data_IF_047746885113
#
_entry.id   IF_047746885113
#
_cell.length_a   1.000
_cell.length_b   1.000
_cell.length_c   1.000
_cell.angle_alpha   90.00
_cell.angle_beta   90.00
_cell.angle_gamma   90.00
#
_symmetry.space_group_name_H-M   'P 1'
#
loop_
_entity.id
_entity.type
_entity.pdbx_description
1 polymer ?
#
# COMPACT_ATOMS: atom_id res chain seq x y z
N UNK A 1 10.90 -20.72 15.77
CA UNK A 1 10.60 -19.82 14.59
C UNK A 1 11.58 -18.60 15.13
N UNK A 2 12.52 -18.40 14.31
CA UNK A 2 13.15 -16.92 14.16
C UNK A 2 12.19 -16.11 13.48
N UNK A 3 11.12 -14.90 13.71
CA UNK A 3 10.80 -14.36 13.22
C UNK A 3 12.15 -12.95 12.28
N UNK A 4 12.07 -13.16 10.62
CA UNK A 4 12.80 -12.23 10.68
C UNK A 4 12.80 -10.98 10.47
N UNK A 5 12.66 -9.99 11.70
CA UNK A 5 12.27 -8.70 11.33
C UNK A 5 12.93 -8.20 10.05
N UNK A 6 12.27 -7.78 9.27
CA UNK A 6 12.70 -6.66 8.12
C UNK A 6 12.77 -5.37 8.59
N UNK A 7 13.91 -4.68 8.43
CA UNK A 7 14.28 -3.25 8.76
C UNK A 7 14.72 -2.50 7.45
N UNK A 8 14.46 -1.10 7.59
CA UNK A 8 14.93 -0.12 6.77
C UNK A 8 15.87 0.78 7.46
N UNK A 9 17.36 0.76 6.57
CA UNK A 9 18.68 1.15 7.18
C UNK A 9 18.47 2.43 6.81
N UNK A 10 18.59 3.52 7.25
CA UNK A 10 18.59 5.21 6.82
C UNK A 10 20.55 5.34 7.02
N UNK A 11 21.45 5.48 6.23
CA UNK A 11 22.39 6.15 6.20
C UNK A 11 22.44 7.66 6.70
N UNK A 12 23.43 7.90 7.96
CA UNK A 12 23.71 8.93 8.17
C UNK A 12 25.01 9.46 8.77
N UNK A 13 25.64 10.27 8.01
CA UNK A 13 27.28 10.60 8.30
C UNK A 13 27.81 8.84 7.78
N UNK A 14 27.99 8.43 8.90
CA UNK A 14 28.49 6.87 8.83
C UNK A 14 28.26 6.01 9.52
N UNK A 15 27.05 6.16 10.27
CA UNK A 15 25.79 5.16 11.00
C UNK A 15 24.46 4.65 10.16
N UNK A 16 24.47 3.97 10.62
CA UNK A 16 23.11 2.87 9.54
C UNK A 16 21.90 3.31 11.15
N UNK A 17 21.22 3.96 11.03
CA UNK A 17 19.74 3.96 11.70
C UNK A 17 18.66 3.19 11.09
N UNK A 18 18.52 2.27 11.77
CA UNK A 18 17.51 0.86 11.06
C UNK A 18 16.12 1.72 11.80
N UNK A 19 14.97 1.60 11.13
CA UNK A 19 14.13 1.41 10.99
C UNK A 19 13.09 0.07 10.77
N UNK A 20 12.15 -0.17 11.94
CA UNK A 20 11.50 -1.74 11.27
C UNK A 20 10.34 -1.24 10.46
N UNK A 21 10.26 -2.45 9.60
CA UNK A 21 9.14 -2.56 8.51
C UNK A 21 8.30 -2.32 9.42
N UNK A 22 7.57 -3.57 10.03
CA UNK A 22 6.66 -3.80 10.72
C UNK A 22 5.68 -3.04 11.58
N UNK A 23 5.92 -1.99 12.58
CA UNK A 23 5.34 -1.05 13.47
C UNK A 23 6.05 0.56 13.57
N UNK A 24 6.87 0.78 12.34
CA UNK A 24 7.86 2.00 12.03
C UNK A 24 9.03 2.54 12.97
N UNK A 25 8.88 1.82 14.45
CA UNK A 25 10.10 2.29 15.71
C UNK A 25 11.25 2.27 14.73
N UNK A 26 12.35 3.36 15.38
CA UNK A 26 13.63 3.79 14.69
C UNK A 26 14.52 3.45 16.36
N UNK A 27 15.83 3.16 15.91
CA UNK A 27 16.84 2.98 16.76
C UNK A 27 17.06 4.14 17.21
N UNK A 28 16.81 4.53 18.73
CA UNK A 28 16.86 6.08 19.10
C UNK A 28 18.88 6.11 19.18
N UNK A 29 19.00 4.49 19.88
CA UNK A 29 20.77 4.76 20.48
C UNK A 29 21.24 5.19 19.44
N UNK A 30 20.90 4.65 18.03
CA UNK A 30 22.04 5.01 16.56
C UNK A 30 21.84 6.59 15.92
N UNK A 31 20.18 7.14 16.45
CA UNK A 31 20.47 8.36 16.23
C UNK A 31 21.23 9.40 16.99
N UNK A 32 21.30 8.96 18.77
CA UNK A 32 22.07 9.88 19.48
C UNK A 32 23.46 9.51 18.61
N UNK A 33 23.80 8.69 18.63
CA UNK A 33 25.21 7.83 18.34
C UNK A 33 25.36 9.01 17.05
N UNK A 34 24.59 9.14 15.96
CA UNK A 34 24.65 9.68 14.63
C UNK A 34 25.06 11.27 14.77
N UNK A 35 24.65 11.93 16.08
CA UNK A 35 24.63 13.18 16.15
C UNK A 35 25.57 13.61 17.65
N UNK A 36 26.43 12.31 17.77
CA UNK A 36 27.46 12.65 19.23
C UNK A 36 27.00 13.18 20.41
N UNK A 37 25.43 12.50 20.67
CA UNK A 37 25.06 12.52 21.59
C UNK A 37 24.58 11.62 22.57
N UNK A 38 24.56 11.66 23.81
CA UNK A 38 23.67 10.14 24.57
C UNK A 38 22.20 10.46 24.78
N UNK A 39 21.68 8.84 24.44
CA UNK A 39 20.44 8.08 24.99
C UNK A 39 19.85 8.78 26.03
N UNK A 40 20.83 8.78 27.21
CA UNK A 40 20.48 8.99 28.43
C UNK A 40 20.27 10.87 28.92
N UNK A 41 20.95 11.66 27.99
CA UNK A 41 20.53 12.75 28.29
C UNK A 41 19.57 13.38 28.13
N UNK A 42 19.24 12.76 26.33
CA UNK A 42 17.58 13.24 26.51
C UNK A 42 16.54 12.59 27.05
N UNK A 43 16.74 11.27 27.44
CA UNK A 43 15.58 10.78 28.95
C UNK A 43 15.48 11.38 29.85
N UNK A 44 16.97 11.86 30.33
CA UNK A 44 16.57 12.92 31.52
C UNK A 44 15.54 14.03 31.80
N UNK A 45 15.46 14.56 30.24
CA UNK A 45 15.12 15.99 30.06
C UNK A 45 13.37 16.08 30.98
N UNK A 46 12.61 17.01 31.29
CA UNK A 46 11.65 17.04 31.78
C UNK A 46 10.43 16.85 30.96
N UNK A 47 10.94 17.38 29.67
CA UNK A 47 9.80 18.10 28.24
C UNK A 47 9.92 16.61 27.74
N UNK A 48 10.82 15.91 28.09
CA UNK A 48 10.85 14.37 27.24
C UNK A 48 10.08 13.49 28.01
N UNK A 49 10.52 13.58 29.41
CA UNK A 49 9.19 12.89 30.49
C UNK A 49 7.26 13.30 30.19
N UNK A 50 7.62 14.29 29.71
CA UNK A 50 6.06 15.15 29.74
C UNK A 50 5.78 14.71 27.87
N UNK A 51 6.23 14.63 27.14
CA UNK A 51 6.15 13.96 25.46
C UNK A 51 5.67 12.90 25.90
N UNK A 52 6.82 11.78 26.78
CA UNK A 52 6.54 10.35 26.95
C UNK A 52 5.32 10.17 27.50
N UNK A 53 4.44 10.47 28.44
CA UNK A 53 3.46 10.34 29.32
C UNK A 53 2.13 11.05 28.94
N UNK A 54 2.47 12.07 27.95
CA UNK A 54 1.26 12.91 27.36
C UNK A 54 0.68 11.86 25.92
N UNK A 55 1.83 11.43 24.96
CA UNK A 55 1.70 10.11 23.78
C UNK A 55 1.10 9.13 24.55
N UNK A 56 1.61 8.10 25.75
CA UNK A 56 1.18 7.43 26.30
C UNK A 56 -0.37 7.12 26.58
N UNK A 57 -0.39 8.68 26.83
CA UNK A 57 -2.28 8.92 27.41
C UNK A 57 -3.15 9.06 25.97
N UNK A 58 -2.46 9.50 25.00
CA UNK A 58 -3.04 9.39 23.86
C UNK A 58 -3.27 8.46 23.63
N UNK A 59 -2.41 7.90 23.38
CA UNK A 59 -2.35 5.91 22.54
C UNK A 59 -2.69 5.13 23.26
N UNK A 60 -3.01 5.64 24.55
CA UNK A 60 -3.83 4.31 25.24
C UNK A 60 -2.34 2.47 25.37
N UNK A 61 -1.50 3.39 25.53
CA UNK A 61 0.06 2.06 25.76
C UNK A 61 0.59 2.80 26.54
N UNK A 62 0.95 2.04 27.26
CA UNK A 62 2.10 1.99 28.65
C UNK A 62 3.73 2.21 27.88
N UNK A 63 4.48 3.28 28.53
CA UNK A 63 5.68 3.92 28.24
C UNK A 63 6.53 2.74 27.89
N UNK A 64 6.75 1.45 28.05
CA UNK A 64 7.60 0.18 27.87
C UNK A 64 6.78 0.11 26.06
N UNK A 65 5.86 0.05 26.07
CA UNK A 65 5.32 -0.51 24.24
C UNK A 65 6.13 0.98 23.33
N UNK A 66 5.94 2.37 24.12
CA UNK A 66 6.43 3.19 23.23
C UNK A 66 8.19 3.42 23.23
N UNK A 67 8.60 3.25 24.40
CA UNK A 67 10.37 3.07 24.61
C UNK A 67 10.61 1.77 24.54
N UNK A 68 11.35 0.82 23.65
CA UNK A 68 11.98 -0.47 24.03
C UNK A 68 13.33 -1.00 23.65
N UNK A 69 13.95 -1.25 24.89
CA UNK A 69 15.20 -1.71 24.69
C UNK A 69 15.36 -3.64 24.59
N UNK A 70 16.17 -3.76 23.39
CA UNK A 70 16.54 -4.52 23.49
C UNK A 70 18.22 -4.67 23.76
N UNK A 71 18.42 -5.82 24.65
CA UNK A 71 19.74 -6.59 24.70
C UNK A 71 19.99 -7.96 24.42
N UNK A 72 21.56 -8.20 23.90
CA UNK A 72 21.78 -9.69 23.40
C UNK A 72 20.99 -9.81 22.38
N UNK A 73 21.67 -11.31 21.44
CA UNK A 73 20.92 -11.57 20.00
C UNK A 73 21.53 -10.88 18.89
N UNK A 74 21.08 -10.35 17.80
CA UNK A 74 21.51 -10.12 16.64
C UNK A 74 22.01 -8.30 17.20
N UNK A 75 23.19 -8.33 16.88
CA UNK A 75 23.60 -6.58 16.78
C UNK A 75 22.41 -5.58 16.34
N UNK A 76 22.12 -5.92 14.88
CA UNK A 76 21.26 -5.33 14.63
C UNK A 76 20.40 -4.46 15.06
N UNK A 77 19.89 -5.51 16.20
CA UNK A 77 18.41 -5.00 16.55
C UNK A 77 18.75 -4.65 18.37
N UNK A 78 19.86 -4.66 18.96
CA UNK A 78 20.66 -3.91 19.78
C UNK A 78 20.07 -2.58 20.14
N UNK A 79 19.88 -1.62 21.30
CA UNK A 79 19.95 -0.41 21.39
C UNK A 79 18.04 -0.42 21.82
N UNK A 80 18.22 0.80 21.92
CA UNK A 80 16.64 1.59 22.31
C UNK A 80 15.83 2.13 21.03
N UNK A 81 14.60 0.87 21.06
CA UNK A 81 13.74 1.30 19.83
C UNK A 81 12.82 2.60 20.54
N UNK A 82 12.05 3.57 19.38
CA UNK A 82 10.98 3.96 19.50
C UNK A 82 10.35 4.50 19.01
N UNK A 83 8.87 4.40 19.22
CA UNK A 83 7.92 5.09 18.69
C UNK A 83 7.93 6.04 17.49
N UNK A 84 7.66 5.99 16.36
CA UNK A 84 8.07 7.16 15.36
C UNK A 84 7.63 8.47 15.59
N UNK A 85 6.45 9.01 16.37
CA UNK A 85 6.38 9.90 16.78
C UNK A 85 7.31 10.17 18.02
N UNK A 86 7.95 9.29 18.81
CA UNK A 86 8.85 9.96 19.92
C UNK A 86 10.32 9.98 19.10
N UNK A 87 10.19 9.31 17.60
CA UNK A 87 11.85 9.50 17.09
C UNK A 87 11.76 10.50 16.23
N UNK A 88 10.47 11.11 16.19
CA UNK A 88 10.27 12.62 15.66
C UNK A 88 10.81 13.89 16.74
N UNK A 89 10.15 13.62 17.80
CA UNK A 89 10.61 14.54 18.79
C UNK A 89 11.90 14.75 19.54
N UNK A 90 12.63 13.13 19.41
CA UNK A 90 13.91 13.05 19.90
C UNK A 90 14.34 13.55 18.91
N UNK A 91 14.25 13.12 16.97
CA UNK A 91 15.25 14.07 16.34
C UNK A 91 15.20 15.63 16.35
N UNK A 92 14.19 16.56 16.87
CA UNK A 92 13.89 18.08 17.19
C UNK A 92 14.86 18.51 18.44
N UNK A 93 15.08 17.35 19.24
CA UNK A 93 16.28 17.50 20.06
C UNK A 93 17.80 17.18 19.66
N UNK A 94 17.70 16.50 19.04
CA UNK A 94 19.21 16.27 18.18
C UNK A 94 19.64 17.34 17.21
N UNK A 95 18.62 17.39 16.35
CA UNK A 95 19.52 18.70 15.28
C UNK A 95 18.12 19.22 14.76
N UNK A 96 17.77 20.17 13.87
CA UNK A 96 16.89 20.86 13.09
C UNK A 96 16.75 19.79 11.20
N UNK A 97 18.15 19.87 10.77
CA UNK A 97 18.74 18.67 10.25
C UNK A 97 18.32 17.23 10.18
N UNK A 98 18.63 16.69 11.94
CA UNK A 98 17.67 15.20 11.79
C UNK A 98 16.13 15.32 12.13
N UNK A 99 15.83 16.77 12.72
CA UNK A 99 14.26 16.60 12.66
C UNK A 99 13.63 16.61 11.32
N UNK A 100 14.02 17.09 10.60
CA UNK A 100 13.60 17.17 8.15
C UNK A 100 14.03 15.64 8.57
N UNK A 101 14.85 14.96 8.48
CA UNK A 101 15.31 13.71 8.06
C UNK A 101 14.31 12.49 8.53
N UNK A 102 14.54 12.41 9.99
CA UNK A 102 13.13 11.55 10.38
C UNK A 102 12.03 11.82 10.22
N UNK A 103 11.40 13.06 10.28
CA UNK A 103 9.96 13.20 9.97
C UNK A 103 9.90 12.54 8.69
N UNK A 104 10.91 12.35 7.53
CA UNK A 104 10.41 12.42 6.04
C UNK A 104 10.53 10.72 6.33
N UNK A 105 11.55 10.27 6.71
CA UNK A 105 11.34 8.73 6.94
C UNK A 105 10.13 8.13 8.12
N UNK A 106 9.46 8.58 9.18
CA UNK A 106 8.34 8.50 9.41
C UNK A 106 6.80 8.26 8.48
N UNK A 107 7.08 9.74 7.59
CA UNK A 107 6.31 9.95 6.69
C UNK A 107 6.28 8.57 5.53
N UNK A 108 7.50 8.19 5.17
CA UNK A 108 7.72 7.33 3.79
C UNK A 108 6.96 6.17 4.55
N UNK A 109 7.43 5.95 5.44
CA UNK A 109 6.71 4.40 6.55
C UNK A 109 5.48 4.60 6.14
N UNK A 110 4.96 5.63 7.01
CA UNK A 110 3.82 5.71 6.86
C UNK A 110 2.65 5.66 5.87
N UNK A 111 3.48 5.92 4.81
CA UNK A 111 2.76 6.02 3.50
C UNK A 111 3.21 4.74 2.60
N UNK A 112 4.07 3.76 3.14
CA UNK A 112 4.05 2.55 2.52
C UNK A 112 5.58 2.69 1.42
N UNK A 113 5.89 3.96 1.77
CA UNK A 113 7.38 4.27 0.61
C UNK A 113 8.75 3.39 1.19
N UNK A 114 8.40 3.42 2.65
CA UNK A 114 9.88 2.74 3.73
C UNK A 114 9.56 1.33 3.25
N UNK A 115 8.72 0.29 2.66
CA UNK A 115 8.76 -0.77 2.56
C UNK A 115 10.04 -1.27 1.35
N UNK A 116 11.13 -2.10 1.82
CA UNK A 116 12.32 -2.40 0.64
C UNK A 116 11.18 -2.96 -0.59
N UNK A 117 11.72 -2.16 -1.73
CA UNK A 117 10.85 -2.36 -3.10
C UNK A 117 9.44 -1.49 -3.23
N UNK A 118 8.90 -1.48 -2.17
CA UNK A 118 7.47 -0.59 -3.17
C UNK A 118 7.44 0.56 -3.47
N UNK A 119 8.92 1.30 -3.20
CA UNK A 119 9.10 2.73 -4.38
C UNK A 119 9.10 2.50 -5.82
N UNK A 120 9.87 1.25 -5.86
CA UNK A 120 10.07 0.99 -6.98
C UNK A 120 8.94 0.22 -7.91
N UNK A 121 7.63 -0.08 -7.29
CA UNK A 121 6.65 -0.37 -8.20
C UNK A 121 5.72 0.46 -9.09
N UNK A 122 5.17 -0.16 -9.83
CA UNK A 122 4.31 0.78 -10.65
C UNK A 122 3.57 1.34 -9.48
N UNK A 123 2.60 2.26 -9.70
CA UNK A 123 1.85 3.11 -8.88
C UNK A 123 0.60 2.85 -8.17
N UNK A 124 0.18 2.17 -9.35
CA UNK A 124 -1.40 0.87 -9.18
C UNK A 124 -0.72 -0.42 -7.89
N UNK A 125 0.28 -0.44 -8.20
CA UNK A 125 0.67 -1.65 -7.00
C UNK A 125 1.49 -1.30 -5.73
N UNK A 126 1.83 -0.17 -5.75
CA UNK A 126 2.00 0.72 -4.68
C UNK A 126 0.58 0.93 -4.04
N UNK A 127 -0.41 1.58 -4.42
CA UNK A 127 -1.47 1.65 -3.30
C UNK A 127 -1.70 0.27 -3.31
N UNK A 128 -2.26 -0.75 -4.16
CA UNK A 128 -2.69 -2.30 -3.91
C UNK A 128 -1.85 -2.77 -2.78
N UNK A 129 -0.23 -2.72 -2.11
CA UNK A 129 0.49 -3.34 -1.05
C UNK A 129 0.31 -2.69 -0.05
N UNK A 130 -0.30 -0.98 -0.19
CA UNK A 130 -0.39 -0.37 1.27
C UNK A 130 -1.96 -0.84 1.53
N UNK A 131 -2.42 -0.90 0.67
CA UNK A 131 -4.24 -1.23 1.01
C UNK A 131 -4.67 -2.47 1.55
N UNK A 132 -3.89 -3.28 0.87
CA UNK A 132 -4.31 -4.58 1.05
C UNK A 132 -5.09 -5.76 2.49
N UNK A 133 -4.01 -4.95 3.84
CA UNK A 133 -4.64 -5.01 4.84
C UNK A 133 -6.20 -4.33 4.79
N UNK A 134 -6.71 -3.31 4.36
CA UNK A 134 -7.73 -2.81 4.62
C UNK A 134 -9.28 -3.98 3.94
N UNK A 135 -8.70 -4.30 3.18
CA UNK A 135 -9.88 -5.37 2.35
C UNK A 135 -9.74 -6.68 3.17
N UNK A 136 -10.91 -6.54 4.08
CA UNK A 136 -11.05 -8.01 4.45
C UNK A 136 -11.60 -9.09 3.93
N UNK A 137 -11.35 -10.56 4.31
CA UNK A 137 -12.37 -11.66 3.56
C UNK A 137 -13.72 -11.54 3.45
N UNK A 138 -13.94 -11.43 1.99
CA UNK A 138 -15.38 -11.68 1.94
C UNK A 138 -15.62 -10.35 1.04
N UNK A 139 -14.63 -9.26 0.50
CA UNK A 139 -15.18 -8.08 0.20
C UNK A 139 -13.71 -8.11 -1.10
N UNK A 140 -13.94 -7.50 -1.67
CA UNK A 140 -12.61 -7.15 -3.36
C UNK A 140 -12.85 -5.75 -3.12
N UNK A 141 -12.34 -4.64 -3.35
CA UNK A 141 -11.78 -3.70 -3.85
C UNK A 141 -12.24 -3.19 -5.25
N UNK A 142 -12.04 -2.08 -5.98
CA UNK A 142 -11.98 -2.24 -7.46
C UNK A 142 -10.65 -1.82 -8.23
N UNK A 143 -10.20 -1.31 -6.96
CA UNK A 143 -8.76 -1.18 -7.53
C UNK A 143 -7.94 -2.16 -7.80
N UNK A 144 -8.33 -3.90 -6.80
CA UNK A 144 -7.21 -4.81 -7.04
C UNK A 144 -7.94 -5.62 -8.29
N UNK A 145 -9.33 -5.49 -8.09
CA UNK A 145 -9.69 -6.26 -9.90
C UNK A 145 -9.68 -5.73 -10.81
N UNK A 146 -9.60 -4.59 -11.12
CA UNK A 146 -8.63 -3.45 -12.58
C UNK A 146 -7.38 -3.73 -12.59
N UNK A 147 -7.20 -4.01 -11.62
CA UNK A 147 -5.45 -4.32 -11.50
C UNK A 147 -5.02 -5.24 -12.43
N UNK A 148 -6.07 -6.66 -12.46
CA UNK A 148 -6.35 -7.50 -12.85
C UNK A 148 -6.75 -7.23 -14.55
N UNK A 149 -7.78 -6.55 -14.50
CA UNK A 149 -8.60 -6.66 -15.60
C UNK A 149 -8.29 -5.83 -16.72
N UNK A 150 -7.30 -4.96 -16.07
CA UNK A 150 -7.38 -3.10 -17.60
C UNK A 150 -5.31 -2.87 -17.01
N UNK A 151 -5.29 -2.85 -15.73
CA UNK A 151 -4.18 -1.78 -15.77
C UNK A 151 -2.67 -3.42 -15.77
N UNK A 152 -2.45 -4.30 -15.55
CA UNK A 152 -2.04 -5.80 -16.05
C UNK A 152 -1.72 -6.34 -17.52
N UNK A 153 -3.05 -5.59 -18.02
CA UNK A 153 -2.92 -6.28 -19.54
C UNK A 153 -2.44 -4.87 -20.87
N UNK A 154 -2.61 -3.49 -20.30
CA UNK A 154 -2.46 -2.78 -20.62
C UNK A 154 -1.19 -2.18 -20.63
N UNK A 155 -0.19 -2.46 -19.38
CA UNK A 155 1.03 -2.86 -19.28
C UNK A 155 1.62 -4.03 -20.46
N UNK A 156 1.52 -4.95 -20.03
CA UNK A 156 1.93 -6.08 -21.12
C UNK A 156 1.34 -5.53 -22.57
N UNK A 157 0.59 -4.79 -23.05
CA UNK A 157 0.96 -4.19 -24.25
C UNK A 157 1.72 -3.24 -24.44
N UNK A 158 2.41 -2.67 -23.43
CA UNK A 158 3.68 -1.42 -23.22
C UNK A 158 3.28 -0.12 -23.32
N UNK A 159 1.88 -0.25 -22.21
CA UNK A 159 1.50 0.87 -21.56
C UNK A 159 1.33 1.12 -20.38
N UNK A 160 2.47 1.57 -20.31
CA UNK A 160 2.40 2.01 -18.62
C UNK A 160 1.42 3.25 -17.91
N UNK A 161 0.28 3.07 -16.76
CA UNK A 161 -0.37 4.29 -16.37
C UNK A 161 0.29 5.12 -15.02
N UNK A 162 -0.14 6.43 -16.20
CA UNK A 162 0.49 7.59 -15.40
C UNK A 162 0.31 7.47 -13.70
N UNK A 163 1.33 8.11 -13.01
CA UNK A 163 0.50 8.43 -11.22
C UNK A 163 -0.81 8.82 -11.11
N UNK A 164 -1.03 9.73 -12.00
CA UNK A 164 -2.03 10.78 -11.57
C UNK A 164 -3.84 9.87 -12.15
N UNK A 165 -3.34 9.24 -13.17
CA UNK A 165 -4.87 8.20 -13.63
C UNK A 165 -5.08 7.06 -12.37
N UNK A 166 -6.22 7.43 -12.10
CA UNK A 166 -6.69 6.37 -11.25
C UNK A 166 -7.80 5.74 -11.93
N UNK A 167 -7.86 4.97 -13.02
CA UNK A 167 -9.35 4.32 -13.39
C UNK A 167 -10.63 3.96 -12.42
N UNK A 168 -10.23 3.01 -11.43
CA UNK A 168 -10.90 2.79 -10.63
C UNK A 168 -11.84 3.99 -9.73
N UNK A 169 -11.43 4.50 -9.71
CA UNK A 169 -12.46 6.14 -9.18
C UNK A 169 -13.56 5.80 -10.12
N UNK A 170 -13.10 6.12 -11.31
CA UNK A 170 -14.01 6.17 -12.13
C UNK A 170 -15.43 5.19 -12.81
N UNK A 171 -14.49 3.80 -12.65
CA UNK A 171 -14.65 2.48 -12.43
C UNK A 171 -16.18 2.21 -11.53
N UNK A 172 -15.74 2.58 -10.07
CA UNK A 172 -16.13 2.76 -9.13
C UNK A 172 -17.64 3.44 -8.85
N UNK A 173 -17.68 4.26 -9.29
CA UNK A 173 -18.55 5.49 -9.62
C UNK A 173 -19.74 4.71 -10.63
N UNK A 174 -19.20 4.29 -11.57
CA UNK A 174 -20.09 3.82 -12.58
C UNK A 174 -20.61 2.49 -11.81
N UNK A 175 -19.69 1.72 -11.55
CA UNK A 175 -20.30 0.46 -10.98
C UNK A 175 -21.64 0.52 -9.86
N UNK A 176 -21.26 1.78 -8.86
CA UNK A 176 -22.46 1.62 -7.95
C UNK A 176 -23.53 2.64 -8.36
N UNK A 177 -23.49 3.08 -9.27
CA UNK A 177 -24.84 3.42 -10.10
C UNK A 177 -25.41 2.45 -10.97
N UNK A 178 -24.75 1.57 -11.58
CA UNK A 178 -25.05 0.19 -12.34
C UNK A 178 -25.85 -0.78 -11.18
N UNK A 179 -25.16 -0.61 -9.63
CA UNK A 179 -26.13 -1.57 -8.57
C UNK A 179 -27.46 -1.30 -8.93
N UNK A 180 -27.23 0.34 -8.21
CA UNK A 180 -28.73 0.76 -8.33
C UNK A 180 -29.59 0.90 -9.30
N UNK A 181 -28.99 0.96 -10.25
CA UNK A 181 -30.19 0.86 -11.50
C UNK A 181 -30.71 -0.40 -12.39
N UNK A 182 -29.69 -1.41 -11.80
CA UNK A 182 -29.96 -3.08 -12.20
C UNK A 182 -30.40 -3.85 -11.23
N UNK A 183 -29.94 -4.03 -10.16
CA UNK A 183 -29.85 -4.44 -8.87
C UNK A 183 -30.70 -4.06 -7.89
N UNK A 184 -31.07 -3.08 -7.87
CA UNK A 184 -31.39 -2.75 -6.27
C UNK A 184 -30.98 -2.39 -5.21
N UNK A 185 -29.92 -2.52 -5.50
CA UNK A 185 -28.99 -2.34 -4.40
C UNK A 185 -28.66 -0.74 -3.99
N UNK A 186 -28.93 -0.51 -2.34
CA UNK A 186 -28.58 0.56 -1.85
C UNK A 186 -27.01 0.73 -1.70
N UNK A 187 -26.32 1.52 -2.98
CA UNK A 187 -24.62 1.43 -2.33
C UNK A 187 -23.97 2.29 -1.07
N UNK A 188 -25.09 2.98 -0.91
CA UNK A 188 -24.59 3.43 0.62
C UNK A 188 -24.30 3.06 1.87
N UNK A 189 -25.20 1.76 1.77
CA UNK A 189 -24.72 0.84 2.88
C UNK A 189 -23.40 -0.07 2.53
N UNK A 190 -22.87 -0.07 1.50
CA UNK A 190 -21.66 -0.80 1.11
C UNK A 190 -20.76 -0.34 2.52
N UNK A 191 -20.17 -1.04 3.25
CA UNK A 191 -18.69 -0.68 3.73
C UNK A 191 -17.65 -0.09 3.12
N UNK A 192 -17.25 0.97 4.63
CA UNK A 192 -16.13 1.74 3.76
C UNK A 192 -15.01 1.48 4.03
N UNK A 193 -13.47 1.71 3.47
CA UNK A 193 -12.43 1.86 4.35
C UNK A 193 -11.69 2.95 3.30
N UNK A 194 -10.56 3.25 4.62
CA UNK A 194 -9.57 4.25 4.38
C UNK A 194 -8.57 4.03 3.29
N UNK A 195 -8.62 4.12 1.88
CA UNK A 195 -7.19 3.85 0.77
C UNK A 195 -6.41 5.19 1.05
N UNK A 196 -5.27 4.63 1.47
CA UNK A 196 -4.08 5.14 1.70
C UNK A 196 -3.28 5.47 -0.45
N UNK A 197 -3.18 6.58 -0.87
CA UNK A 197 -1.87 6.66 -1.42
C UNK A 197 -0.98 6.90 -0.85
N UNK A 198 0.29 6.71 -2.12
CA UNK A 198 2.01 7.15 -1.92
C UNK A 198 1.89 8.19 -1.58
N UNK A 199 0.97 9.14 -2.21
CA UNK A 199 1.76 10.79 -1.63
C UNK A 199 1.26 11.30 -0.19
N UNK A 200 0.54 10.38 0.66
CA UNK A 200 0.01 10.16 2.00
C UNK A 200 -1.77 10.58 2.15
N UNK A 201 -2.11 10.98 0.77
CA UNK A 201 -3.15 11.17 0.66
C UNK A 201 -4.35 10.06 1.42
N UNK A 202 -5.63 10.17 1.91
CA UNK A 202 -6.25 9.16 2.64
C UNK A 202 -7.62 9.38 2.23
N UNK A 203 -8.53 8.43 1.76
CA UNK A 203 -9.84 8.78 1.11
C UNK A 203 -10.72 8.14 1.29
N UNK A 204 -12.53 8.18 1.50
CA UNK A 204 -12.96 7.42 1.87
C UNK A 204 -13.27 5.87 0.72
N UNK A 205 -13.12 5.01 0.64
CA UNK A 205 -13.79 4.23 -0.94
C UNK A 205 -14.36 2.74 -0.04
N UNK A 206 -15.25 2.12 -1.27
CA UNK A 206 -16.52 1.25 -0.80
C UNK A 206 -15.38 -0.39 -0.93
N UNK A 207 -16.08 -0.89 -0.32
CA UNK A 207 -15.79 -2.57 -0.07
C UNK A 207 -16.73 -2.91 -0.61
N UNK A 208 -16.80 -4.23 -1.54
CA UNK A 208 -18.08 -4.71 -2.25
C UNK A 208 -17.94 -6.54 -1.82
N UNK A 209 -19.07 -6.78 -1.59
CA UNK A 209 -19.06 -8.69 -1.26
C UNK A 209 -18.49 -9.12 -2.08
N UNK A 210 -18.15 -9.70 -1.93
CA UNK A 210 -17.54 -10.78 -2.81
C UNK A 210 -18.80 -11.94 -3.85
N UNK A 211 -20.16 -11.64 -3.27
CA UNK A 211 -21.24 -11.90 -4.06
C UNK A 211 -21.47 -11.20 -5.38
N UNK A 212 -20.62 -9.95 -5.35
CA UNK A 212 -20.56 -8.73 -6.65
C UNK A 212 -19.42 -8.69 -7.43
N UNK A 213 -18.76 -9.74 -6.83
CA UNK A 213 -17.40 -10.01 -8.39
C UNK A 213 -17.76 -10.37 -9.28
N UNK A 214 -18.84 -11.39 -9.62
CA UNK A 214 -19.36 -11.87 -10.84
C UNK A 214 -19.88 -10.58 -11.60
N UNK A 215 -20.62 -9.77 -11.22
CA UNK A 215 -21.52 -9.01 -11.93
C UNK A 215 -20.17 -7.82 -11.60
N UNK A 216 -19.26 -7.37 -11.07
CA UNK A 216 -18.81 -6.47 -11.19
C UNK A 216 -17.33 -6.80 -12.49
N UNK A 217 -16.76 -7.37 -12.43
CA UNK A 217 -16.56 -8.66 -14.15
C UNK A 217 -17.02 -8.44 -14.98
N UNK A 218 -18.05 -8.81 -15.27
CA UNK A 218 -19.26 -8.73 -16.47
C UNK A 218 -19.41 -7.10 -16.50
N UNK A 219 -19.89 -6.34 -15.47
CA UNK A 219 -19.87 -4.75 -15.82
C UNK A 219 -18.55 -4.33 -16.69
N UNK A 220 -17.75 -4.77 -15.77
CA UNK A 220 -16.24 -4.02 -16.65
C UNK A 220 -15.81 -4.24 -17.87
N UNK A 221 -15.85 -5.78 -18.51
CA UNK A 221 -16.46 -6.06 -20.02
C UNK A 221 -17.06 -5.89 -20.70
N UNK A 222 -18.06 -5.74 -20.34
CA UNK A 222 -19.57 -5.05 -21.45
C UNK A 222 -20.02 -4.02 -21.18
N UNK A 223 -19.32 -3.14 -20.09
CA UNK A 223 -19.74 -1.72 -19.94
C UNK A 223 -19.03 -1.02 -19.98
N UNK A 224 -17.71 -1.03 -18.84
CA UNK A 224 -17.01 0.10 -18.72
C UNK A 224 -15.95 0.13 -19.50
N UNK A 225 -15.30 -0.93 -20.37
CA UNK A 225 -13.80 -1.36 -21.55
C UNK A 225 -14.87 -0.93 -22.39
N UNK A 226 -15.89 -1.34 -23.24
CA UNK A 226 -16.11 -0.75 -24.21
C UNK A 226 -17.16 0.94 -24.52
N UNK A 227 -17.63 0.99 -23.50
CA UNK A 227 -18.18 2.41 -23.54
C UNK A 227 -17.66 3.01 -23.18
N UNK A 228 -16.91 3.31 -21.88
CA UNK A 228 -16.39 4.33 -20.77
C UNK A 228 -14.84 4.52 -21.11
N UNK A 229 -13.97 3.41 -20.93
CA UNK A 229 -12.66 3.61 -21.27
C UNK A 229 -12.26 4.35 -22.23
N UNK A 230 -12.71 4.21 -23.48
CA UNK A 230 -12.19 5.00 -24.60
C UNK A 230 -12.37 6.42 -24.02
N UNK A 231 -13.60 6.73 -23.49
CA UNK A 231 -13.39 8.40 -23.25
C UNK A 231 -12.86 8.89 -21.79
N UNK A 232 -12.56 7.91 -21.02
CA UNK A 232 -11.83 8.21 -19.83
C UNK A 232 -9.96 8.47 -20.31
N UNK A 233 -9.42 7.50 -21.13
CA UNK A 233 -8.15 7.67 -21.53
C UNK A 233 -8.13 8.88 -23.08
N UNK A 234 -8.99 8.81 -23.90
CA UNK A 234 -9.36 10.35 -24.74
C UNK A 234 -8.98 11.56 -23.73
N UNK A 235 -9.49 11.42 -22.95
CA UNK A 235 -9.73 13.02 -22.13
C UNK A 235 -8.47 13.26 -20.78
N UNK A 236 -7.72 12.07 -20.99
CA UNK A 236 -6.43 11.88 -19.75
C UNK A 236 -5.15 11.79 -20.66
N UNK A 237 -5.31 10.79 -21.31
CA UNK A 237 -3.86 10.30 -21.96
C UNK A 237 -3.89 9.29 -23.48
N UNK A 238 -4.24 10.26 -24.71
CA UNK A 238 -4.70 9.65 -25.35
C UNK A 238 -3.66 8.32 -26.31
N UNK A 239 -2.69 8.23 -25.38
CA UNK A 239 -1.51 7.76 -26.13
C UNK A 239 -2.16 6.01 -25.78
N UNK A 240 -2.31 5.99 -24.62
CA UNK A 240 -3.09 4.56 -24.15
C UNK A 240 -4.46 3.97 -25.39
N UNK A 241 -5.16 4.85 -26.09
CA UNK A 241 -6.07 4.31 -27.17
C UNK A 241 -5.70 3.33 -28.02
N UNK A 242 -4.28 3.36 -28.47
CA UNK A 242 -3.28 2.15 -29.19
C UNK A 242 -3.58 1.01 -28.70
N UNK A 243 -3.49 1.07 -27.63
CA UNK A 243 -3.48 -0.41 -26.81
C UNK A 243 -4.77 -0.90 -26.70
N UNK A 244 -6.18 -0.02 -25.88
CA UNK A 244 -7.07 -0.49 -25.51
C UNK A 244 -7.63 -1.50 -26.26
N UNK A 245 -7.96 -1.65 -27.69
CA UNK A 245 -8.50 -3.03 -28.31
C UNK A 245 -7.41 -4.09 -28.07
N UNK A 246 -6.79 -4.45 -28.03
CA UNK A 246 -5.59 -5.58 -27.12
C UNK A 246 -6.83 -6.08 -25.66
N UNK A 247 -6.93 -4.73 -25.59
CA UNK A 247 -7.50 -4.86 -23.91
C UNK A 247 -8.81 -5.89 -23.65
N UNK A 248 -9.53 -4.87 -24.66
CA UNK A 248 -11.19 -5.39 -24.82
C UNK A 248 -11.15 -6.56 -25.36
N UNK A 249 -10.05 -6.98 -26.48
CA UNK A 249 -10.45 -8.22 -27.20
C UNK A 249 -9.83 -9.52 -26.42
N UNK A 250 -9.38 -9.23 -25.30
CA UNK A 250 -8.86 -10.46 -24.27
C UNK A 250 -10.08 -10.55 -23.45
N UNK A 251 -10.70 -9.22 -23.18
CA UNK A 251 -11.85 -9.52 -22.45
C UNK A 251 -13.16 -10.27 -22.58
N UNK A 252 -12.88 -10.62 -24.00
CA UNK A 252 -13.81 -11.41 -24.84
C UNK A 252 -13.75 -13.14 -24.02
N UNK A 253 -15.55 -12.87 -23.52
CA UNK A 253 -15.26 -14.79 -23.22
C UNK A 253 -15.08 -15.71 -23.78
N UNK A 254 -14.16 -16.73 -23.61
CA UNK A 254 -14.09 -18.03 -24.11
C UNK A 254 -15.16 -18.90 -23.72
N UNK A 255 -16.29 -19.22 -24.68
CA UNK A 255 -16.68 -20.58 -24.24
C UNK A 255 -15.82 -21.71 -23.70
N UNK A 256 -16.51 -22.18 -22.24
CA UNK A 256 -15.62 -23.22 -21.87
C UNK A 256 -15.69 -24.27 -22.77
N UNK A 257 -14.97 -25.23 -23.22
CA UNK A 257 -14.57 -26.05 -24.04
C UNK A 257 -15.70 -27.55 -23.66
N UNK A 258 -16.23 -28.24 -24.38
CA UNK A 258 -17.11 -29.18 -24.00
C UNK A 258 -16.81 -30.40 -22.84
N UNK A 259 -17.49 -30.59 -22.35
CA UNK A 259 -17.09 -31.92 -21.51
C UNK A 259 -16.59 -32.88 -22.35
N UNK A 260 -15.67 -33.58 -22.46
CA UNK A 260 -14.52 -34.52 -22.90
C UNK A 260 -13.95 -34.10 -23.66
N UNK A 261 -13.34 -32.81 -24.13
CA UNK A 261 -12.69 -31.83 -25.15
C UNK A 261 -11.32 -32.02 -24.70
N UNK A 262 -10.71 -32.03 -23.47
CA UNK A 262 -9.51 -32.09 -23.10
C UNK A 262 -8.48 -33.35 -22.94
N UNK A 263 -7.14 -32.97 -23.28
CA UNK A 263 -6.68 -34.24 -23.68
C UNK A 263 -6.59 -35.19 -22.40
N UNK A 264 -6.57 -36.48 -22.26
CA UNK A 264 -6.13 -36.93 -20.72
C UNK A 264 -5.14 -36.44 -20.13
N UNK A 265 -4.89 -36.34 -18.45
CA UNK A 265 -3.34 -36.09 -18.13
C UNK A 265 -2.71 -37.23 -18.09
N UNK A 266 -1.07 -36.43 -19.17
CA UNK A 266 -0.36 -37.02 -19.45
C UNK A 266 0.21 -37.31 -20.66
N UNK A 267 0.03 -36.86 -22.12
CA UNK A 267 0.09 -36.40 -23.29
C UNK A 267 0.68 -35.33 -23.34
N UNK A 268 1.98 -35.17 -23.12
CA UNK A 268 3.16 -34.01 -23.68
C UNK A 268 2.89 -34.24 -25.79
N UNK A 269 2.59 -33.13 -26.01
CA UNK A 269 2.78 -33.25 -27.35
C UNK A 269 4.39 -32.99 -27.55
N UNK A 270 5.38 -34.08 -27.81
CA UNK A 270 6.71 -33.86 -28.40
C UNK A 270 6.21 -33.49 -29.98
N UNK A 271 6.75 -31.70 -29.96
CA UNK A 271 6.56 -31.26 -31.19
C UNK A 271 8.27 -31.30 -31.38
N UNK A 272 8.71 -32.18 -32.47
CA UNK A 272 10.05 -31.54 -33.01
C UNK A 272 10.42 -30.22 -33.66
#
# INVERSE_FOLDING_TARGET
MQTHLELIPHVVQKEIIQQRVRDGYINATAMCTAAGKAWADYRRLKTTDAYVNALASDMGIPISEIIQSVSGGNPQLQGTWVHPQMAVHLAQWLSPEFAVKVSRWVYEWMTGHGRPGIANLPYHLQRYVINNDQVPAGYFSILSELSIMLIAPLENAGYRLPPDMVPDISSGRIFCKWLRDKRDIDTNLLPVYFHRFPDGRVVPAKLYPEDLLADFRKHVREVWLPEHSIEYFRKRDSEALQYLPKVIGRAKVIPLPKPGSFPPPGQRSEKR
#
